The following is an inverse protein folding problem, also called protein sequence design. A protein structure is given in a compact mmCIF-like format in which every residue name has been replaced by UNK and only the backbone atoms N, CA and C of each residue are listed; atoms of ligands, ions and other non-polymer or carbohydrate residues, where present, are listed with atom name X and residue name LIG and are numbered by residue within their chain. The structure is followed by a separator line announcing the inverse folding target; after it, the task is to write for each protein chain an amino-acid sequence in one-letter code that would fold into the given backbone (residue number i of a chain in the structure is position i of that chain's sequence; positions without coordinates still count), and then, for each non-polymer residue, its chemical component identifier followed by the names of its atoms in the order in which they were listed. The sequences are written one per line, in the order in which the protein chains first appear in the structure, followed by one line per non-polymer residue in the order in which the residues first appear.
data_IF_908764246786
#
_entry.id   IF_908764246786
#
_cell.length_a   1.000
_cell.length_b   1.000
_cell.length_c   1.000
_cell.angle_alpha   90.00
_cell.angle_beta   90.00
_cell.angle_gamma   90.00
#
_symmetry.space_group_name_H-M   'P 1'
#
loop_
_entity.id
_entity.type
_entity.pdbx_description
1 polymer ?
#
# COMPACT_ATOMS: atom_id res chain seq x y z
N UNK A 1 27.85 11.24 -51.11
CA UNK A 1 27.34 11.46 -49.82
C UNK A 1 27.91 9.88 -48.95
N UNK A 2 28.34 9.87 -47.94
CA UNK A 2 28.79 8.76 -47.34
C UNK A 2 27.69 8.03 -46.90
N UNK A 3 27.31 6.76 -47.44
CA UNK A 3 26.53 5.76 -46.94
C UNK A 3 26.48 5.32 -45.95
N UNK A 4 28.01 5.55 -45.08
CA UNK A 4 27.42 5.58 -43.29
C UNK A 4 26.70 6.72 -42.41
N UNK A 5 26.68 7.95 -43.49
CA UNK A 5 25.66 8.44 -42.66
C UNK A 5 24.24 8.46 -42.73
N UNK A 6 23.77 7.53 -43.78
CA UNK A 6 22.21 7.14 -43.49
C UNK A 6 22.12 6.36 -42.64
N UNK A 7 23.16 5.66 -42.30
CA UNK A 7 23.10 4.49 -41.44
C UNK A 7 23.60 4.78 -39.80
N UNK A 8 24.02 6.21 -39.71
CA UNK A 8 23.51 6.61 -38.25
C UNK A 8 22.66 6.86 -37.71
N UNK A 9 21.39 7.40 -38.20
CA UNK A 9 20.23 7.96 -37.61
C UNK A 9 19.04 6.11 -37.15
N UNK A 10 19.54 5.53 -38.03
CA UNK A 10 18.96 4.10 -37.91
C UNK A 10 19.70 3.05 -36.80
N UNK A 11 21.37 3.61 -36.25
CA UNK A 11 22.04 3.25 -35.08
C UNK A 11 21.22 3.84 -33.85
N UNK A 12 21.17 5.27 -34.07
CA UNK A 12 20.78 5.72 -33.12
C UNK A 12 19.28 5.58 -32.59
N UNK A 13 18.62 5.32 -33.44
CA UNK A 13 17.07 4.67 -33.39
C UNK A 13 17.17 3.06 -32.63
N UNK A 14 17.97 2.23 -32.99
CA UNK A 14 17.79 0.90 -32.48
C UNK A 14 18.90 0.98 -31.24
N UNK A 15 19.82 1.65 -31.32
CA UNK A 15 20.47 1.80 -29.51
C UNK A 15 19.13 2.47 -28.56
N UNK A 16 18.38 3.63 -28.82
CA UNK A 16 17.19 4.10 -28.16
C UNK A 16 15.96 2.56 -28.27
N UNK A 17 15.78 2.33 -28.95
CA UNK A 17 14.76 1.08 -28.61
C UNK A 17 15.08 -0.02 -27.48
N UNK A 18 16.18 -0.40 -27.61
CA UNK A 18 17.08 -1.21 -27.14
C UNK A 18 17.51 -0.77 -25.55
N UNK A 19 17.63 0.70 -25.72
CA UNK A 19 17.45 1.46 -23.98
C UNK A 19 16.32 1.42 -23.41
N UNK A 20 15.36 1.12 -24.29
CA UNK A 20 13.75 1.56 -23.76
C UNK A 20 13.35 0.26 -23.29
N UNK A 21 13.85 -0.95 -24.16
CA UNK A 21 13.36 -1.89 -23.80
C UNK A 21 13.66 -2.57 -22.63
N UNK A 22 15.32 -2.19 -22.36
CA UNK A 22 15.99 -2.57 -20.77
C UNK A 22 15.02 -2.33 -20.06
N UNK A 23 14.60 -0.49 -19.94
CA UNK A 23 14.09 0.03 -19.23
C UNK A 23 12.73 -0.31 -18.84
N UNK A 24 12.49 -0.85 -19.74
CA UNK A 24 10.16 -1.35 -19.42
C UNK A 24 10.70 -2.95 -19.09
N UNK A 25 11.47 -3.46 -18.62
CA UNK A 25 12.14 -4.86 -18.10
C UNK A 25 11.98 -4.65 -16.43
N UNK A 26 12.51 -3.11 -16.48
CA UNK A 26 12.66 -3.08 -14.61
C UNK A 26 11.43 -2.66 -13.77
N UNK A 27 11.28 -3.11 -13.10
CA UNK A 27 9.99 -3.91 -12.04
C UNK A 27 10.10 -2.37 -11.72
N UNK A 28 8.51 -1.66 -11.67
CA UNK A 28 8.60 0.18 -11.07
C UNK A 28 8.10 0.10 -9.40
N UNK A 29 7.45 -1.10 -9.38
CA UNK A 29 7.33 -1.74 -7.88
C UNK A 29 8.52 -1.11 -6.65
N UNK A 30 10.06 -1.49 -7.31
CA UNK A 30 11.73 -1.56 -6.42
C UNK A 30 11.35 -0.10 -5.86
N UNK A 31 9.94 1.04 -6.25
CA UNK A 31 10.78 2.36 -5.52
C UNK A 31 10.72 2.31 -3.70
N UNK A 32 11.44 2.19 -3.47
CA UNK A 32 11.45 1.60 -2.03
C UNK A 32 11.31 3.27 -1.70
N UNK A 33 10.18 2.68 -0.16
CA UNK A 33 9.23 4.17 0.00
C UNK A 33 10.78 4.73 1.45
N UNK A 34 10.48 6.45 0.92
CA UNK A 34 11.53 7.03 2.08
C UNK A 34 11.43 6.53 3.82
N UNK A 35 10.10 6.27 4.15
CA UNK A 35 9.56 5.90 5.03
C UNK A 35 10.57 4.45 5.86
N UNK A 36 10.98 3.70 5.04
CA UNK A 36 11.38 2.58 5.59
C UNK A 36 12.44 2.52 6.90
N UNK A 37 11.91 2.25 8.20
CA UNK A 37 13.13 2.02 8.86
C UNK A 37 12.65 3.38 9.46
N UNK A 38 11.80 4.17 9.56
CA UNK A 38 11.65 5.71 10.31
C UNK A 38 9.78 5.73 10.87
N UNK A 39 10.00 6.29 12.08
CA UNK A 39 8.70 6.71 12.19
C UNK A 39 7.30 6.42 11.33
N UNK A 40 6.17 5.96 12.07
CA UNK A 40 4.78 6.43 10.97
C UNK A 40 4.94 7.74 11.06
N UNK A 41 4.39 8.45 10.02
CA UNK A 41 3.94 9.68 10.15
C UNK A 41 2.64 9.74 10.97
N UNK A 42 2.86 10.72 11.84
CA UNK A 42 1.51 11.14 12.67
C UNK A 42 0.38 11.82 12.22
N UNK A 43 -0.54 10.99 12.84
CA UNK A 43 -1.99 11.38 12.27
C UNK A 43 -3.02 11.05 12.99
N UNK A 44 -4.11 11.98 13.38
CA UNK A 44 -5.25 12.07 13.79
C UNK A 44 -6.68 12.51 13.28
N UNK A 45 -7.31 11.07 12.32
CA UNK A 45 -8.11 11.46 11.82
C UNK A 45 -9.54 10.94 11.91
N UNK A 46 -10.68 10.82 12.03
CA UNK A 46 -12.07 10.68 11.94
C UNK A 46 -12.10 9.22 11.67
N UNK A 47 -12.61 8.41 12.50
CA UNK A 47 -13.04 7.15 12.54
C UNK A 47 -14.22 6.74 11.20
N UNK A 48 -13.99 6.15 10.13
CA UNK A 48 -14.52 6.28 9.10
C UNK A 48 -16.18 5.21 9.62
N UNK A 49 -17.32 6.34 9.07
CA UNK A 49 -18.59 5.74 9.98
C UNK A 49 -18.99 5.70 11.38
N UNK A 50 -18.24 6.11 11.88
CA UNK A 50 -17.78 6.02 13.71
C UNK A 50 -17.88 7.66 14.06
N UNK A 51 -18.91 8.25 14.50
CA UNK A 51 -19.24 10.10 14.99
C UNK A 51 -18.33 9.68 16.21
N UNK A 52 -17.54 10.80 16.56
CA UNK A 52 -17.27 11.26 17.78
C UNK A 52 -15.57 10.23 17.97
N UNK A 53 -15.38 8.92 16.90
CA UNK A 53 -14.08 8.47 17.11
C UNK A 53 -13.09 8.62 16.64
N UNK A 54 -11.78 8.99 17.16
CA UNK A 54 -10.88 9.08 15.96
C UNK A 54 -9.52 7.83 16.20
N UNK A 55 -8.89 7.83 14.68
CA UNK A 55 -7.68 6.73 14.61
C UNK A 55 -6.79 7.20 14.35
N UNK A 56 -5.83 7.28 15.26
CA UNK A 56 -4.58 8.09 15.21
C UNK A 56 -3.18 7.26 14.40
N UNK A 57 -2.18 7.19 14.35
CA UNK A 57 -0.92 6.61 13.89
C UNK A 57 -0.36 5.99 15.92
N UNK A 58 -0.40 6.25 17.01
CA UNK A 58 -0.84 6.00 17.92
C UNK A 58 -0.74 4.51 17.94
N UNK A 59 -1.87 4.18 17.82
CA UNK A 59 -2.97 3.05 17.66
C UNK A 59 -2.32 2.04 17.01
N UNK A 60 -1.62 1.88 16.38
CA UNK A 60 -1.05 1.44 15.77
C UNK A 60 0.90 0.41 16.00
N UNK A 61 0.95 1.14 17.07
CA UNK A 61 2.16 0.53 17.97
C UNK A 61 1.59 -0.29 18.67
N UNK A 62 3.24 -0.89 19.39
CA UNK A 62 2.96 -1.82 20.48
C UNK A 62 3.13 -3.54 19.83
N UNK A 63 2.56 -3.62 18.55
CA UNK A 63 2.54 -5.38 17.68
C UNK A 63 2.34 -4.67 16.79
N UNK A 64 2.93 -5.69 16.02
CA UNK A 64 2.98 -6.18 14.29
C UNK A 64 1.67 -5.66 13.61
N UNK A 65 1.28 -4.42 13.21
CA UNK A 65 0.30 -4.49 12.49
C UNK A 65 0.35 -4.10 10.88
N UNK A 66 -0.88 -3.87 10.21
CA UNK A 66 -0.83 -3.63 8.63
C UNK A 66 -1.40 -2.52 8.37
N UNK A 67 -1.35 -0.97 8.05
CA UNK A 67 -1.82 -0.03 7.06
C UNK A 67 -2.30 -0.06 5.90
N UNK A 68 -3.57 -0.30 5.78
CA UNK A 68 -3.63 -0.65 4.17
C UNK A 68 -4.69 0.62 3.66
N UNK A 69 -3.39 0.97 2.43
CA UNK A 69 -4.06 2.55 2.14
C UNK A 69 -5.59 1.76 0.66
N UNK A 70 -6.84 2.27 0.96
CA UNK A 70 -7.80 1.43 0.34
C UNK A 70 -8.80 2.84 -0.54
N UNK A 71 -9.79 2.66 -1.24
CA UNK A 71 -10.73 3.31 -1.26
C UNK A 71 -12.27 2.50 -2.22
N UNK A 72 -13.17 2.98 -1.78
CA UNK A 72 -14.35 2.12 -2.95
C UNK A 72 -14.36 2.49 -3.69
N UNK A 73 -13.84 3.30 -4.67
CA UNK A 73 -13.43 3.57 -5.82
C UNK A 73 -12.57 2.66 -6.68
N UNK A 74 -11.92 2.37 -5.89
CA UNK A 74 -10.77 1.37 -6.30
C UNK A 74 -10.86 0.43 -7.05
N UNK A 75 -10.66 -0.61 -8.20
CA UNK A 75 -10.97 -1.33 -8.36
C UNK A 75 -9.55 -2.76 -8.27
N UNK A 76 -8.63 -2.59 -7.84
CA UNK A 76 -7.42 -2.99 -7.49
C UNK A 76 -7.57 -3.52 -5.82
N UNK A 77 -7.91 -2.21 -5.24
CA UNK A 77 -8.45 -2.81 -3.78
C UNK A 77 -9.94 -4.14 -3.18
N UNK A 78 -10.54 -3.98 -4.89
CA UNK A 78 -11.71 -5.15 -4.74
C UNK A 78 -11.12 -6.47 -4.96
N UNK A 79 -10.15 -6.04 -5.47
CA UNK A 79 -9.22 -7.78 -5.83
C UNK A 79 -8.71 -8.83 -4.78
N UNK A 80 -7.57 -7.51 -4.31
CA UNK A 80 -7.12 -7.98 -2.77
C UNK A 80 -8.70 -7.88 -1.79
N UNK A 81 -9.70 -7.50 -1.18
CA UNK A 81 -10.39 -7.54 -0.39
C UNK A 81 -10.94 -9.27 0.32
N UNK A 82 -10.84 -10.21 -0.74
CA UNK A 82 -11.08 -11.02 -0.22
C UNK A 82 -10.11 -11.97 0.69
N UNK A 83 -8.74 -11.52 0.57
CA UNK A 83 -7.57 -11.70 1.07
C UNK A 83 -7.58 -11.29 2.43
N UNK A 84 -7.89 -10.09 2.44
CA UNK A 84 -7.68 -9.13 3.50
C UNK A 84 -8.89 -9.45 4.51
N UNK A 85 -10.25 -10.06 4.51
CA UNK A 85 -10.74 -10.67 5.03
C UNK A 85 -10.88 -12.05 5.41
N UNK A 86 -9.92 -12.80 4.96
CA UNK A 86 -9.18 -14.49 4.95
C UNK A 86 -8.53 -13.70 6.43
N UNK A 87 -7.36 -13.01 6.09
CA UNK A 87 -6.34 -12.51 6.94
C UNK A 87 -7.11 -12.06 8.15
N UNK A 88 -7.88 -11.11 8.34
CA UNK A 88 -8.91 -10.64 9.42
C UNK A 88 -9.43 -11.97 10.32
N UNK A 89 -10.32 -13.09 9.68
CA UNK A 89 -10.87 -13.92 10.27
C UNK A 89 -10.01 -14.68 10.73
N UNK A 90 -8.40 -14.77 10.37
CA UNK A 90 -7.79 -15.80 10.76
C UNK A 90 -6.95 -15.39 12.12
N UNK A 91 -7.44 -14.41 12.33
CA UNK A 91 -6.73 -13.45 12.96
C UNK A 91 -5.17 -13.26 13.33
N UNK A 92 -4.59 -13.61 11.60
CA UNK A 92 -3.32 -13.49 11.38
C UNK A 92 -2.60 -12.02 11.59
N UNK A 93 -3.60 -10.66 11.60
CA UNK A 93 -2.47 -9.64 11.61
C UNK A 93 -3.67 -8.98 12.11
N UNK A 94 -2.95 -7.80 13.07
CA UNK A 94 -4.32 -6.77 12.57
C UNK A 94 -3.83 -5.69 11.59
N UNK A 95 -5.37 -5.31 11.08
CA UNK A 95 -5.40 -4.01 9.54
C UNK A 95 -6.55 -2.94 10.45
N UNK A 96 -5.63 -1.86 9.91
CA UNK A 96 -5.61 -0.72 9.80
C UNK A 96 -6.17 -0.40 8.89
N UNK A 97 -7.46 0.62 7.86
CA UNK A 97 -7.97 0.98 6.94
C UNK A 97 -7.25 2.28 6.85
N UNK A 98 -6.82 2.82 5.62
CA UNK A 98 -6.76 4.49 5.49
C UNK A 98 -7.55 4.59 4.18
N UNK A 99 -8.99 5.17 4.47
CA UNK A 99 -9.81 5.34 3.45
C UNK A 99 -9.47 6.99 2.98
N UNK A 100 -8.58 6.57 1.91
CA UNK A 100 -8.03 7.50 0.90
C UNK A 100 -8.53 8.37 0.02
N UNK A 101 -9.46 9.81 0.08
CA UNK A 101 -10.20 10.23 -0.52
C UNK A 101 -11.44 9.39 -1.06
N UNK A 102 -12.23 9.15 -0.11
CA UNK A 102 -13.56 8.60 -0.47
C UNK A 102 -14.66 9.13 0.23
N UNK A 103 -15.94 8.99 -0.07
CA UNK A 103 -17.05 9.26 -0.14
C UNK A 103 -17.58 8.26 1.21
N UNK A 104 -18.15 8.90 2.03
CA UNK A 104 -18.56 8.41 3.18
C UNK A 104 -19.66 7.44 3.23
N UNK A 105 -20.82 7.95 1.83
CA UNK A 105 -21.72 6.97 1.71
C UNK A 105 -21.23 5.82 0.45
N UNK A 106 -20.45 5.82 -0.11
CA UNK A 106 -19.66 4.88 -0.95
C UNK A 106 -18.65 4.12 -0.12
N UNK A 107 -18.05 4.31 0.75
CA UNK A 107 -17.26 3.49 1.46
C UNK A 107 -17.85 2.73 2.07
N UNK A 108 -19.46 2.86 2.84
CA UNK A 108 -20.29 2.39 3.76
C UNK A 108 -20.77 0.99 3.14
N UNK A 109 -21.48 1.54 1.73
CA UNK A 109 -22.17 0.82 1.05
C UNK A 109 -20.99 -0.41 0.47
N UNK A 110 -20.05 0.19 0.38
CA UNK A 110 -18.80 -1.09 -0.09
C UNK A 110 -18.47 -2.13 0.76
N UNK A 111 -18.41 -1.63 2.31
CA UNK A 111 -17.90 -2.33 3.22
C UNK A 111 -19.30 -3.64 3.83
N UNK A 112 -20.53 -2.56 3.72
CA UNK A 112 -21.75 -3.84 3.78
C UNK A 112 -21.55 -4.49 2.73
N UNK A 113 -21.87 -4.56 1.43
CA UNK A 113 -21.41 -5.54 0.20
C UNK A 113 -20.46 -6.72 0.55
N UNK A 114 -19.13 -6.07 1.16
CA UNK A 114 -18.18 -6.75 0.82
C UNK A 114 -17.60 -7.78 2.13
N UNK A 115 -18.02 -6.79 3.28
CA UNK A 115 -17.32 -6.90 4.43
C UNK A 115 -16.23 -6.41 5.33
N UNK A 116 -15.94 -6.06 6.52
CA UNK A 116 -15.24 -5.15 6.96
C UNK A 116 -14.41 -6.02 7.59
N UNK A 117 -12.59 -6.03 6.76
CA UNK A 117 -11.70 -6.89 7.44
C UNK A 117 -11.09 -6.15 8.57
N UNK A 118 -11.25 -4.17 8.74
CA UNK A 118 -10.07 -3.61 9.01
C UNK A 118 -11.19 -3.66 10.87
N UNK A 119 -9.73 -3.21 11.40
CA UNK A 119 -10.10 -2.83 12.91
C UNK A 119 -10.57 -1.73 13.89
N UNK A 120 -10.10 -0.63 12.62
CA UNK A 120 -10.40 0.60 12.50
C UNK A 120 -10.06 1.30 11.25
N UNK A 121 -10.76 2.29 10.35
CA UNK A 121 -10.68 2.76 9.31
C UNK A 121 -10.51 4.37 9.43
N UNK A 122 -9.10 4.88 9.26
CA UNK A 122 -9.08 6.45 9.44
C UNK A 122 -9.61 6.93 8.13
N UNK A 123 -10.56 7.97 8.10
CA UNK A 123 -11.35 8.76 6.77
C UNK A 123 -9.77 9.68 6.57
N UNK A 124 -9.19 9.93 5.47
CA UNK A 124 -8.64 10.55 4.88
C UNK A 124 -8.89 11.41 4.20
N UNK A 125 -10.17 11.60 3.80
CA UNK A 125 -11.07 13.19 3.05
C UNK A 125 -10.07 13.80 2.12
N UNK A 126 -9.13 14.36 3.14
CA UNK A 126 -8.28 15.64 2.03
C UNK A 126 -7.44 14.66 1.23
N UNK A 127 -6.77 13.46 1.41
CA UNK A 127 -5.85 12.92 1.38
C UNK A 127 -3.86 13.44 1.88
N UNK A 128 -4.02 14.16 2.72
CA UNK A 128 -2.96 14.59 3.20
C UNK A 128 -2.16 13.52 4.18
N UNK A 129 -2.91 12.76 5.02
CA UNK A 129 -2.18 11.71 5.24
C UNK A 129 -1.11 10.93 4.24
N UNK A 130 -2.31 10.63 2.85
CA UNK A 130 -1.43 9.64 2.08
C UNK A 130 -0.59 10.22 1.69
N UNK A 131 -0.34 11.88 1.21
CA UNK A 131 0.88 12.15 1.02
C UNK A 131 1.87 12.21 2.00
N UNK A 132 1.74 12.35 3.30
CA UNK A 132 2.95 12.33 4.52
C UNK A 132 3.38 10.86 4.59
N UNK A 133 2.37 9.68 4.37
CA UNK A 133 3.03 8.52 3.71
C UNK A 133 3.84 8.32 2.43
N UNK A 134 3.26 9.15 1.43
CA UNK A 134 4.20 8.91 0.53
C UNK A 134 3.42 7.93 -0.55
N UNK A 135 2.44 7.54 -0.52
CA UNK A 135 1.21 7.20 -1.32
C UNK A 135 1.26 7.86 -2.46
N UNK A 136 1.64 6.74 -3.55
CA UNK A 136 1.62 6.96 -5.09
C UNK A 136 0.20 6.36 -5.57
N UNK A 137 -0.61 5.43 -5.37
CA UNK A 137 -1.94 4.89 -6.00
C UNK A 137 -2.34 3.84 -4.53
N UNK A 138 -3.74 3.40 -5.11
CA UNK A 138 -4.18 2.43 -3.57
C UNK A 138 -4.20 1.01 -4.86
N UNK A 139 -4.37 0.04 -4.49
CA UNK A 139 -3.87 -0.40 -2.86
C UNK A 139 -2.20 0.14 -2.75
N UNK A 140 -2.24 0.30 -1.22
CA UNK A 140 -1.12 0.11 -0.93
C UNK A 140 -1.01 -0.13 0.72
N UNK A 141 -0.52 -0.88 0.75
CA UNK A 141 0.11 -1.39 2.40
C UNK A 141 1.38 -1.24 3.14
N UNK A 142 1.62 -0.74 4.32
CA UNK A 142 2.23 -0.35 5.29
C UNK A 142 2.32 -1.67 6.04
N UNK A 143 3.46 -2.27 6.55
CA UNK A 143 3.88 -3.09 7.78
C UNK A 143 4.73 -1.87 8.74
N UNK A 144 3.93 -2.05 10.04
CA UNK A 144 4.50 -1.09 11.01
C UNK A 144 5.08 -2.08 12.13
N UNK A 145 5.98 -1.88 12.31
CA UNK A 145 6.45 -2.59 13.86
C UNK A 145 5.94 -1.91 15.26
N UNK A 146 6.61 -3.00 16.47
CA UNK A 146 5.56 -2.61 17.59
C UNK A 146 6.45 -1.37 17.87
N UNK A 147 7.33 -0.87 17.51
CA UNK A 147 7.78 0.71 17.68
C UNK A 147 7.17 1.72 17.08
N UNK A 148 6.42 1.61 16.04
CA UNK A 148 5.70 2.12 14.88
C UNK A 148 6.59 2.74 14.01
N UNK A 149 7.67 1.82 13.66
CA UNK A 149 8.57 2.07 12.30
C UNK A 149 7.63 1.82 11.19
N UNK A 150 7.81 1.89 10.18
CA UNK A 150 7.29 1.58 8.70
C UNK A 150 8.78 0.41 8.04
N UNK A 151 8.41 -0.86 8.10
CA UNK A 151 9.25 -1.41 7.85
C UNK A 151 9.30 -2.39 6.88
N UNK A 152 8.07 -2.57 6.10
CA UNK A 152 7.67 -2.75 4.73
C UNK A 152 6.82 -1.98 3.70
N UNK A 153 6.51 -1.46 2.79
CA UNK A 153 6.13 -0.74 1.57
C UNK A 153 5.65 -1.77 0.97
N UNK A 154 4.01 -2.49 0.66
CA UNK A 154 3.71 -2.90 -0.58
C UNK A 154 3.20 -2.13 -1.81
N UNK A 155 3.33 -1.77 -2.55
CA UNK A 155 2.59 -1.40 -3.63
C UNK A 155 1.97 -2.28 -4.46
N UNK A 156 0.38 -1.94 -4.71
CA UNK A 156 -0.59 -2.96 -5.53
C UNK A 156 -1.26 -3.63 -4.42
N UNK A 157 -1.93 -5.00 -5.12
CA UNK A 157 -2.74 -6.17 -4.03
C UNK A 157 -1.91 -7.02 -3.79
N UNK A 158 -2.71 -7.17 -2.37
CA UNK A 158 -2.13 -8.23 -1.34
C UNK A 158 -2.95 -9.61 -2.44
N UNK A 159 -2.45 -10.24 -3.31
CA UNK A 159 -2.32 -11.65 -3.18
C UNK A 159 -2.32 -12.79 -2.16
N UNK A 160 -2.63 -14.25 -2.21
CA UNK A 160 -1.97 -15.10 -1.77
C UNK A 160 -0.95 -15.64 -1.71
N UNK A 161 0.03 -15.00 -2.97
CA UNK A 161 1.32 -15.12 -3.23
C UNK A 161 2.22 -14.08 -2.36
N UNK A 162 1.84 -12.79 -2.67
CA UNK A 162 2.60 -11.75 -1.88
C UNK A 162 2.52 -12.24 -0.44
N UNK A 163 1.02 -12.55 -0.20
CA UNK A 163 0.84 -13.21 1.30
C UNK A 163 1.70 -13.77 1.89
N UNK A 164 2.15 -15.05 1.34
CA UNK A 164 2.60 -16.11 1.54
C UNK A 164 4.18 -15.89 1.73
N UNK A 165 4.63 -15.41 0.77
CA UNK A 165 6.59 -15.19 -0.16
C UNK A 165 6.58 -14.12 0.00
N UNK A 166 6.28 -12.96 1.19
CA UNK A 166 6.76 -11.63 1.41
C UNK A 166 6.47 -11.20 2.48
N UNK A 167 5.07 -11.18 2.80
CA UNK A 167 4.42 -10.33 4.21
C UNK A 167 4.62 -11.28 5.65
N UNK A 168 3.68 -12.17 5.22
CA UNK A 168 3.99 -13.73 6.03
C UNK A 168 5.49 -14.11 6.93
N UNK A 169 6.34 -14.17 6.01
CA UNK A 169 7.57 -14.24 6.24
C UNK A 169 8.49 -13.19 7.48
N UNK A 170 8.16 -11.57 6.68
CA UNK A 170 8.82 -10.73 7.22
C UNK A 170 7.79 -10.05 8.76
N UNK A 171 6.87 -10.39 8.96
CA UNK A 171 5.53 -10.36 10.16
C UNK A 171 6.33 -11.40 10.99
N UNK A 172 6.61 -12.39 10.63
CA UNK A 172 6.83 -13.20 11.60
C UNK A 172 8.37 -12.80 12.21
N UNK A 173 9.14 -12.23 11.24
CA UNK A 173 10.80 -11.91 12.11
C UNK A 173 10.50 -10.43 12.90
N UNK A 174 9.59 -9.82 12.19
CA UNK A 174 9.34 -8.63 13.48
C UNK A 174 8.45 -8.96 14.41
N UNK A 175 7.90 -9.95 14.62
CA UNK A 175 7.05 -10.04 15.96
C UNK A 175 7.72 -11.03 16.74
N UNK A 176 8.97 -11.40 15.93
CA UNK A 176 10.29 -12.40 16.86
C UNK A 176 11.66 -11.34 17.50
N UNK A 177 11.64 -9.87 16.87
CA UNK A 177 12.16 -8.85 17.34
C UNK A 177 11.64 -8.21 18.70
N UNK A 178 12.69 -8.45 19.84
CA UNK A 178 12.16 -7.95 20.99
C UNK A 178 12.07 -6.46 20.98
#
# INVERSE_FOLDING_TARGET
MNRFALLLPLLLFLGLVAYFAVGLTRDPSLIQSVLIDKPLPAFDLPAAGVDGVRVTSAQLSGRVTLLNVFASWCIACKVEHPVLLKLAKAKKIELYGLAWKDKPEELKNWLSELGNPYAAIADDATGRTAIDLGVTGAPETYIIDRKGQVRYKQIGPIDDYVWENTLQPLIARLEAEQ
#
